data_IF_157485134199
#
_entry.id   IF_157485134199
#
_cell.length_a   1.000
_cell.length_b   1.000
_cell.length_c   1.000
_cell.angle_alpha   90.00
_cell.angle_beta   90.00
_cell.angle_gamma   90.00
#
_symmetry.space_group_name_H-M   'P 1'
#
loop_
_entity.id
_entity.type
_entity.pdbx_description
1 polymer ?
#
# COMPACT_ATOMS: atom_id res chain seq x y z
N UNK A 1 -8.71 -2.52 10.30
CA UNK A 1 -7.67 -2.94 9.18
C UNK A 1 -6.05 -2.93 9.40
N UNK A 2 -5.51 -3.80 8.87
CA UNK A 2 -4.01 -3.80 9.35
C UNK A 2 -3.09 -2.75 8.49
N UNK A 3 -2.36 -2.02 9.33
CA UNK A 3 -1.49 -0.89 8.87
C UNK A 3 0.19 -1.62 8.01
N UNK A 4 0.37 -1.71 7.18
CA UNK A 4 1.24 -2.52 6.51
C UNK A 4 2.70 -1.10 6.57
N UNK A 5 3.81 -1.69 6.89
CA UNK A 5 5.19 -0.80 7.12
C UNK A 5 6.35 -1.52 6.03
N UNK A 6 6.32 -0.74 5.45
CA UNK A 6 7.84 -1.14 4.28
C UNK A 6 8.94 -1.34 5.30
N UNK A 7 8.92 -2.73 4.84
CA UNK A 7 10.51 -3.31 6.02
C UNK A 7 12.21 -2.89 6.19
N UNK A 8 11.81 -2.30 4.42
CA UNK A 8 13.35 -1.79 4.10
C UNK A 8 13.79 -0.79 4.69
N UNK A 9 12.50 0.21 4.64
CA UNK A 9 12.12 1.64 4.82
C UNK A 9 12.44 1.67 6.50
N UNK A 10 11.97 0.60 7.47
CA UNK A 10 11.81 0.69 8.61
C UNK A 10 13.36 0.44 9.48
N UNK A 11 14.30 -0.67 8.48
CA UNK A 11 15.38 -1.15 8.63
C UNK A 11 16.30 -0.21 8.33
N UNK A 12 16.12 0.99 7.62
CA UNK A 12 17.03 2.01 7.54
C UNK A 12 16.81 3.19 7.93
N UNK A 13 16.02 3.36 8.70
CA UNK A 13 15.92 4.46 9.60
C UNK A 13 15.81 3.94 10.96
N UNK A 14 16.15 2.21 11.52
CA UNK A 14 16.62 2.01 12.98
C UNK A 14 18.02 2.37 12.09
N UNK A 15 18.77 1.93 11.35
CA UNK A 15 20.38 2.25 10.97
C UNK A 15 20.22 3.89 11.16
N UNK A 16 19.69 4.12 10.87
CA UNK A 16 20.24 6.00 10.72
C UNK A 16 20.40 6.44 12.08
N UNK A 17 19.50 5.81 13.23
CA UNK A 17 19.50 6.48 14.32
C UNK A 17 20.44 5.69 15.43
N UNK A 18 21.54 5.26 15.00
CA UNK A 18 22.70 4.71 15.48
C UNK A 18 23.51 5.78 15.81
N UNK A 19 23.54 7.06 15.32
CA UNK A 19 23.90 8.02 15.09
C UNK A 19 23.37 8.92 16.29
N UNK A 20 22.45 8.81 17.01
CA UNK A 20 21.73 9.29 18.16
C UNK A 20 22.37 8.77 19.39
N UNK A 21 23.10 8.25 19.90
CA UNK A 21 23.88 7.47 20.56
C UNK A 21 24.07 8.43 21.97
N UNK A 22 23.21 8.79 22.80
CA UNK A 22 23.59 9.82 23.79
C UNK A 22 24.37 9.60 24.88
N UNK A 23 25.00 8.38 24.97
CA UNK A 23 26.15 7.88 26.27
C UNK A 23 27.27 8.07 25.84
N UNK A 24 27.97 8.94 26.24
CA UNK A 24 29.32 8.95 26.19
C UNK A 24 30.25 7.92 25.97
N UNK A 25 31.51 7.80 24.89
CA UNK A 25 32.04 6.64 25.04
C UNK A 25 32.50 5.70 26.08
N UNK A 26 31.99 4.58 25.75
CA UNK A 26 32.65 3.42 27.22
C UNK A 26 31.24 2.17 27.01
N UNK A 27 31.11 2.11 27.65
CA UNK A 27 30.29 0.87 28.53
C UNK A 27 29.20 0.74 27.63
N UNK A 28 28.46 1.78 28.24
CA UNK A 28 26.87 2.34 27.89
C UNK A 28 26.83 2.44 26.61
N UNK A 29 27.64 3.04 25.59
CA UNK A 29 28.21 3.49 24.38
C UNK A 29 27.87 2.12 23.29
N UNK A 30 28.75 1.07 23.86
CA UNK A 30 29.13 -0.33 23.02
C UNK A 30 27.61 -1.18 23.60
N UNK A 31 26.99 -1.19 24.75
CA UNK A 31 26.21 -1.73 24.74
C UNK A 31 25.16 -1.68 24.37
N UNK A 32 24.88 -0.36 23.47
CA UNK A 32 23.41 0.56 22.93
C UNK A 32 23.78 0.14 21.30
N UNK A 33 24.99 0.35 20.85
CA UNK A 33 25.50 -0.21 19.68
C UNK A 33 24.90 -1.59 19.26
N UNK A 34 25.36 -2.32 20.42
CA UNK A 34 25.09 -3.94 20.50
C UNK A 34 23.54 -3.93 20.20
N UNK A 35 22.78 -3.54 20.74
CA UNK A 35 21.00 -3.37 21.21
C UNK A 35 20.77 -3.38 19.89
N UNK A 36 21.15 -1.86 19.48
CA UNK A 36 20.56 -1.66 17.69
C UNK A 36 20.94 -2.80 16.93
N UNK A 37 22.56 -3.17 17.04
CA UNK A 37 22.30 -4.25 16.14
C UNK A 37 21.52 -5.22 15.79
N UNK A 38 20.70 -5.94 17.54
CA UNK A 38 20.36 -6.67 17.69
C UNK A 38 18.49 -6.57 17.20
N UNK A 39 18.66 -5.24 17.18
CA UNK A 39 17.18 -4.78 16.90
C UNK A 39 16.96 -5.07 14.95
N UNK A 40 17.88 -4.13 14.58
CA UNK A 40 18.00 -4.73 13.20
C UNK A 40 17.91 -5.94 12.47
N UNK A 41 18.74 -7.10 13.37
CA UNK A 41 18.43 -8.49 13.20
C UNK A 41 17.45 -8.89 12.99
N UNK A 42 16.60 -8.26 14.45
CA UNK A 42 15.00 -8.97 14.57
C UNK A 42 14.28 -8.50 13.36
N UNK A 43 14.12 -7.59 12.94
CA UNK A 43 13.43 -6.56 11.69
C UNK A 43 13.73 -7.69 10.50
N UNK A 44 14.94 -7.85 10.10
CA UNK A 44 15.03 -8.62 9.28
C UNK A 44 14.63 -10.38 9.24
N UNK A 45 14.44 -10.84 10.73
CA UNK A 45 14.21 -12.14 10.63
C UNK A 45 12.37 -12.27 10.48
N UNK A 46 11.64 -11.24 11.03
CA UNK A 46 10.11 -11.04 10.65
C UNK A 46 9.88 -11.00 9.37
N UNK A 47 8.72 -12.61 9.53
CA UNK A 47 7.92 -13.11 8.03
C UNK A 47 7.49 -11.72 7.40
N UNK A 48 7.66 -11.81 5.80
CA UNK A 48 6.73 -10.63 5.36
C UNK A 48 5.04 -11.05 4.76
N UNK A 49 4.76 -10.26 5.52
CA UNK A 49 3.39 -10.09 4.71
C UNK A 49 3.18 -10.12 3.38
N UNK A 50 2.33 -11.51 2.60
CA UNK A 50 2.11 -11.30 1.63
C UNK A 50 0.94 -10.92 1.52
N UNK A 51 1.22 -9.73 0.77
CA UNK A 51 0.02 -8.63 0.61
C UNK A 51 0.30 -7.73 -0.10
N UNK A 52 -0.86 -7.18 -1.09
CA UNK A 52 -0.43 -6.29 -2.34
C UNK A 52 -1.02 -4.94 -2.07
N UNK A 53 -0.40 -3.38 -2.14
CA UNK A 53 -1.15 -2.61 -2.09
C UNK A 53 -2.50 -2.36 -2.66
N UNK A 54 -2.82 -1.63 -1.49
CA UNK A 54 -4.66 -1.02 -2.42
C UNK A 54 -4.15 -0.65 -3.59
N UNK A 55 -4.94 -1.24 -4.88
CA UNK A 55 -5.20 -0.48 -5.45
C UNK A 55 -6.55 0.71 -5.88
N UNK A 56 -6.38 1.75 -5.98
CA UNK A 56 -7.57 2.19 -5.79
C UNK A 56 -8.03 3.11 -7.28
N UNK A 57 -9.32 2.99 -7.45
CA UNK A 57 -10.02 3.23 -8.60
C UNK A 57 -11.24 3.84 -9.10
N UNK A 58 -11.70 3.74 -10.52
CA UNK A 58 -13.01 4.55 -10.03
C UNK A 58 -13.77 3.10 -11.33
N UNK A 59 -15.06 3.54 -10.86
CA UNK A 59 -15.77 2.92 -12.37
C UNK A 59 -16.10 4.07 -13.69
N UNK A 60 -15.37 3.80 -14.75
CA UNK A 60 -15.56 5.15 -15.71
C UNK A 60 -16.51 4.66 -16.67
N UNK A 61 -17.47 5.76 -17.05
CA UNK A 61 -18.38 5.26 -18.34
C UNK A 61 -17.75 4.75 -19.99
N UNK A 62 -18.66 3.54 -20.19
CA UNK A 62 -17.80 3.03 -21.70
C UNK A 62 -18.73 3.87 -22.60
N UNK A 63 -18.03 3.93 -23.34
CA UNK A 63 -17.98 4.21 -25.05
C UNK A 63 -18.26 3.51 -26.17
N UNK A 64 -18.92 3.35 -26.96
CA UNK A 64 -18.80 2.73 -28.23
C UNK A 64 -17.98 2.65 -29.04
N UNK A 65 -17.48 2.50 -30.40
CA UNK A 65 -16.48 3.02 -31.29
C UNK A 65 -17.07 4.33 -32.02
N UNK A 66 -18.60 4.55 -32.09
CA UNK A 66 -18.62 6.02 -32.58
C UNK A 66 -18.77 7.00 -31.47
N UNK A 67 -18.03 6.61 -30.59
CA UNK A 67 -17.64 8.04 -29.07
C UNK A 67 -19.34 8.06 -28.48
N UNK A 68 -20.44 7.34 -29.28
CA UNK A 68 -21.95 7.21 -28.03
C UNK A 68 -21.33 6.35 -26.38
N UNK A 69 -21.81 7.38 -25.66
CA UNK A 69 -21.94 6.49 -24.40
C UNK A 69 -22.81 5.46 -23.95
N UNK A 70 -22.30 4.39 -23.55
CA UNK A 70 -22.70 3.05 -23.50
C UNK A 70 -23.80 3.19 -22.19
N UNK A 71 -24.55 3.39 -22.55
CA UNK A 71 -25.87 3.48 -21.17
C UNK A 71 -25.58 2.02 -20.76
N UNK A 72 -25.60 1.91 -18.92
CA UNK A 72 -25.51 0.92 -18.15
C UNK A 72 -24.26 0.32 -18.23
N UNK A 73 -23.03 0.54 -18.96
CA UNK A 73 -21.93 0.36 -18.91
C UNK A 73 -20.91 0.88 -18.30
N UNK A 74 -19.62 0.32 -17.50
CA UNK A 74 -18.99 0.98 -16.52
C UNK A 74 -17.53 0.45 -16.45
N UNK A 75 -16.56 1.03 -17.28
CA UNK A 75 -15.27 -0.05 -16.69
C UNK A 75 -14.17 0.41 -15.54
N UNK A 76 -13.85 -0.39 -15.22
CA UNK A 76 -12.57 -0.47 -14.38
C UNK A 76 -11.87 0.64 -14.53
N UNK A 77 -11.41 1.79 -14.02
CA UNK A 77 -10.13 2.37 -14.67
C UNK A 77 -8.47 1.87 -14.49
N UNK A 78 -8.67 1.03 -13.60
CA UNK A 78 -7.09 -0.32 -13.06
C UNK A 78 -7.15 -1.10 -14.13
N UNK A 79 -8.01 -1.82 -14.36
CA UNK A 79 -7.77 -3.27 -15.22
C UNK A 79 -8.59 -2.65 -16.73
N UNK A 80 -9.34 -1.66 -16.90
CA UNK A 80 -10.25 -1.82 -18.06
C UNK A 80 -11.49 -2.80 -18.33
N UNK A 81 -11.76 -3.79 -17.26
CA UNK A 81 -13.02 -4.65 -17.17
C UNK A 81 -14.15 -4.15 -17.21
N UNK A 82 -14.81 -4.17 -18.35
CA UNK A 82 -16.16 -3.80 -18.27
C UNK A 82 -17.37 -4.53 -17.56
N UNK A 83 -18.25 -3.80 -17.12
CA UNK A 83 -19.23 -4.49 -15.90
C UNK A 83 -20.26 -3.70 -16.68
N UNK A 84 -21.73 -4.28 -15.71
CA UNK A 84 -23.07 -3.21 -15.90
C UNK A 84 -23.20 -3.15 -14.57
N UNK A 85 -23.58 -1.53 -14.86
CA UNK A 85 -23.48 -0.08 -13.75
C UNK A 85 -24.60 -1.22 -12.73
N UNK A 86 -25.42 -1.53 -12.96
CA UNK A 86 -26.32 -1.82 -12.24
C UNK A 86 -25.71 -2.93 -11.08
N UNK A 87 -24.90 -3.54 -11.79
CA UNK A 87 -24.49 -4.67 -10.80
C UNK A 87 -23.39 -4.15 -9.90
N UNK A 88 -22.25 -3.13 -10.51
CA UNK A 88 -21.07 -2.77 -9.46
C UNK A 88 -21.80 -1.68 -8.46
N UNK A 89 -23.04 -0.97 -9.26
CA UNK A 89 -23.37 0.30 -8.43
C UNK A 89 -23.09 0.35 -7.08
N UNK A 90 -22.78 -0.61 -5.77
CA UNK A 90 -22.96 -1.78 -4.84
C UNK A 90 -21.56 -2.44 -4.01
N UNK A 91 -20.77 -1.96 -5.42
CA UNK A 91 -19.66 -2.98 -4.94
C UNK A 91 -18.38 -1.95 -5.06
N UNK A 92 -17.85 -1.73 -3.61
CA UNK A 92 -16.74 -0.86 -3.29
C UNK A 92 -15.48 -1.16 -3.63
N UNK A 93 -15.23 -2.33 -4.70
CA UNK A 93 -14.11 -2.82 -4.87
C UNK A 93 -14.28 -3.55 -6.57
N UNK A 94 -12.87 -3.71 -7.31
CA UNK A 94 -13.44 -4.47 -8.90
C UNK A 94 -12.94 -5.53 -8.79
N UNK A 95 -14.09 -6.44 -8.98
CA UNK A 95 -14.14 -7.97 -8.80
C UNK A 95 -13.25 -8.40 -9.97
N UNK A 96 -12.48 -8.28 -10.68
CA UNK A 96 -11.29 -8.88 -11.71
C UNK A 96 -10.44 -8.29 -10.98
N UNK A 97 -9.76 -7.21 -10.38
CA UNK A 97 -8.91 -6.64 -10.26
C UNK A 97 -8.52 -6.01 -8.01
N UNK A 98 -9.38 -6.39 -7.63
CA UNK A 98 -9.25 -6.22 -6.35
C UNK A 98 -9.46 -4.16 -6.18
N UNK A 99 -9.47 -3.79 -6.93
CA UNK A 99 -8.94 -2.16 -6.97
C UNK A 99 -10.50 -1.69 -6.12
N UNK A 100 -9.83 -0.99 -5.16
CA UNK A 100 -11.26 -0.31 -4.20
C UNK A 100 -11.74 1.30 -4.85
N UNK A 101 -12.85 1.21 -5.34
CA UNK A 101 -13.59 1.53 -6.32
C UNK A 101 -14.23 3.06 -5.19
N UNK A 102 -13.15 3.93 -4.68
CA UNK A 102 -13.33 5.40 -3.49
C UNK A 102 -13.27 6.33 -4.64
N UNK A 103 -13.08 6.23 -5.54
CA UNK A 103 -12.23 7.15 -6.64
C UNK A 103 -10.83 7.87 -6.29
N UNK A 104 -9.83 7.24 -5.33
CA UNK A 104 -8.53 7.21 -4.61
C UNK A 104 -8.54 8.74 -4.50
N UNK A 105 -7.45 9.23 -3.86
CA UNK A 105 -7.14 9.93 -2.81
C UNK A 105 -7.43 11.34 -2.42
N UNK A 106 -7.95 11.44 -4.41
CA UNK A 106 -8.16 13.35 -4.62
C UNK A 106 -9.52 13.78 -4.50
N UNK A 107 -10.21 12.37 -4.05
CA UNK A 107 -11.98 12.55 -4.09
C UNK A 107 -12.10 12.39 -2.63
N UNK A 108 -11.47 12.19 -1.23
CA UNK A 108 -12.13 12.53 0.08
C UNK A 108 -12.57 14.01 0.45
#
# INVERSE_FOLDING_TARGET
MAEYIERDALRQAVLESQHDNSHPRGWAHIAHDCEHAHFVAMIARFPAADVAPVVHGCFEPCFDENGNWRQGFAKCSNCGKEYYAQVINHFGYCPNCGAKMDGGADNA
#
